data_IF_032496453311
#
_entry.id   IF_032496453311
#
_cell.length_a   1.000
_cell.length_b   1.000
_cell.length_c   1.000
_cell.angle_alpha   90.00
_cell.angle_beta   90.00
_cell.angle_gamma   90.00
#
_symmetry.space_group_name_H-M   'P 1'
#
loop_
_entity.id
_entity.type
_entity.pdbx_description
1 polymer ?
#
# COMPACT_ATOMS: atom_id res chain seq x y z
N UNK A 1 -3.35 -7.13 -11.22
CA UNK A 1 -1.79 -6.18 -11.02
C UNK A 1 -2.55 -4.70 -9.95
N UNK A 2 -1.81 -4.16 -9.43
CA UNK A 2 -2.75 -3.03 -8.61
C UNK A 2 -1.47 -2.12 -8.42
N UNK A 3 -1.38 -0.93 -8.05
CA UNK A 3 -1.35 0.27 -7.55
C UNK A 3 -1.39 0.27 -5.84
N UNK A 4 -0.01 0.51 -5.05
CA UNK A 4 -0.36 0.83 -3.52
C UNK A 4 0.15 2.65 -3.49
N UNK A 5 -0.31 3.30 -3.40
CA UNK A 5 -0.01 4.67 -2.41
C UNK A 5 0.10 4.44 -1.28
N UNK A 6 1.30 5.32 -0.50
CA UNK A 6 1.20 5.55 0.64
C UNK A 6 1.61 7.38 1.23
N UNK A 7 1.32 7.79 2.29
CA UNK A 7 1.47 8.84 2.97
C UNK A 7 1.24 8.90 4.26
N UNK A 8 2.76 9.49 4.49
CA UNK A 8 2.89 9.80 5.65
C UNK A 8 1.93 11.45 6.11
N UNK A 9 1.37 11.61 7.29
CA UNK A 9 1.21 13.32 7.64
C UNK A 9 2.53 14.01 7.76
N UNK A 10 2.37 15.40 6.92
CA UNK A 10 3.40 16.55 6.88
C UNK A 10 4.70 16.04 6.54
N UNK A 11 4.74 14.45 6.14
CA UNK A 11 6.58 13.96 5.94
C UNK A 11 6.43 13.17 4.54
N UNK A 12 6.29 12.65 3.62
CA UNK A 12 6.23 12.26 2.95
C UNK A 12 5.08 11.82 2.02
N UNK A 13 5.14 10.71 0.56
CA UNK A 13 4.15 10.37 0.07
C UNK A 13 5.19 9.29 -1.08
N UNK A 14 4.67 8.00 -1.14
CA UNK A 14 5.23 6.86 -1.74
C UNK A 14 3.61 5.97 -3.16
N UNK A 15 4.65 6.04 -4.16
CA UNK A 15 3.67 4.63 -5.00
C UNK A 15 4.92 3.56 -5.36
N UNK A 16 3.68 2.62 -5.52
CA UNK A 16 4.11 1.56 -5.83
C UNK A 16 2.97 0.82 -6.66
N UNK A 17 4.00 0.13 -7.70
CA UNK A 17 2.81 -0.96 -8.95
C UNK A 17 3.76 -2.23 -8.69
N UNK A 18 2.57 -3.39 -8.99
CA UNK A 18 2.78 -4.61 -9.24
C UNK A 18 1.81 -5.71 -8.66
N UNK A 19 2.17 -6.69 -8.33
CA UNK A 19 1.14 -7.45 -8.38
C UNK A 19 1.53 -8.82 -6.93
N UNK A 20 2.36 -8.48 -6.45
CA UNK A 20 2.78 -9.49 -5.03
C UNK A 20 2.74 -8.35 -3.94
N UNK A 21 1.64 -8.80 -2.85
CA UNK A 21 1.39 -8.57 -1.77
C UNK A 21 2.24 -7.94 -0.52
N UNK A 22 3.43 -8.92 -1.02
CA UNK A 22 4.80 -9.12 -0.12
C UNK A 22 6.05 -7.91 -0.37
N UNK A 23 6.18 -7.75 -1.78
CA UNK A 23 6.51 -7.08 -2.29
C UNK A 23 6.19 -5.47 -1.83
N UNK A 24 5.06 -4.99 -1.96
CA UNK A 24 3.99 -4.25 -1.20
C UNK A 24 4.65 -3.73 -0.16
N UNK A 25 4.20 -4.70 0.62
CA UNK A 25 4.43 -5.08 1.96
C UNK A 25 5.61 -4.19 2.41
N UNK A 26 6.95 -5.00 1.93
CA UNK A 26 8.30 -3.86 1.88
C UNK A 26 8.39 -2.64 1.56
N UNK A 27 7.76 -2.29 0.39
CA UNK A 27 8.05 -1.23 -0.16
C UNK A 27 7.50 -0.25 0.22
N UNK A 28 6.24 -0.74 1.07
CA UNK A 28 5.51 0.37 2.51
C UNK A 28 6.41 0.51 3.47
N UNK A 29 6.94 -0.32 4.21
CA UNK A 29 7.95 -0.60 5.36
C UNK A 29 9.52 0.33 4.60
N UNK A 30 9.85 0.08 3.15
CA UNK A 30 10.95 1.00 3.01
C UNK A 30 10.79 2.59 3.17
N UNK A 31 9.91 2.74 2.54
CA UNK A 31 9.40 4.21 2.02
C UNK A 31 8.88 4.61 3.15
N UNK A 32 8.56 4.36 4.05
CA UNK A 32 7.94 4.99 5.12
C UNK A 32 9.37 5.39 6.47
N UNK A 33 10.26 4.05 6.55
CA UNK A 33 11.46 4.12 7.45
C UNK A 33 12.59 4.66 7.05
N UNK A 34 12.45 4.58 5.37
CA UNK A 34 13.24 6.28 4.82
C UNK A 34 13.17 7.65 4.93
N UNK A 35 11.78 8.01 5.30
CA UNK A 35 11.26 9.20 5.54
C UNK A 35 11.57 9.31 7.25
N UNK A 36 11.42 8.62 7.87
CA UNK A 36 11.93 8.45 9.89
C UNK A 36 13.65 8.74 9.87
N UNK A 37 14.06 8.61 9.06
CA UNK A 37 15.62 8.46 8.81
C UNK A 37 16.48 9.31 9.26
N UNK A 38 16.01 10.90 9.62
CA UNK A 38 16.74 12.09 9.38
C UNK A 38 17.23 12.36 10.79
N UNK A 39 16.67 11.73 11.84
CA UNK A 39 17.12 12.42 13.05
C UNK A 39 16.70 11.75 14.64
N UNK A 40 16.56 10.01 14.41
CA UNK A 40 15.46 9.33 14.99
C UNK A 40 16.36 8.05 15.80
N UNK A 41 16.77 7.52 17.19
CA UNK A 41 17.40 6.33 17.35
C UNK A 41 16.22 5.39 16.52
N UNK A 42 17.42 4.24 17.05
CA UNK A 42 17.12 3.05 16.35
C UNK A 42 16.01 2.33 17.12
N UNK A 43 15.85 2.73 18.24
CA UNK A 43 14.95 2.25 19.30
C UNK A 43 13.57 2.58 19.09
N UNK A 44 13.62 3.98 18.95
CA UNK A 44 12.29 4.43 18.68
C UNK A 44 11.47 4.70 17.28
N UNK A 45 12.93 4.22 16.36
CA UNK A 45 12.33 3.84 14.89
C UNK A 45 11.52 2.34 14.73
N UNK A 46 11.98 1.40 15.87
CA UNK A 46 12.02 -0.39 15.85
C UNK A 46 10.21 -0.19 16.68
N UNK A 47 9.93 0.90 17.53
CA UNK A 47 8.77 1.19 18.68
C UNK A 47 8.00 1.39 17.46
N UNK A 48 8.04 2.40 16.90
CA UNK A 48 7.46 3.38 15.86
C UNK A 48 6.55 2.41 14.55
N UNK A 49 8.06 1.25 14.22
CA UNK A 49 7.46 0.68 13.10
C UNK A 49 6.75 -0.75 13.55
N UNK A 50 6.89 -0.95 14.53
CA UNK A 50 5.65 -2.16 14.98
C UNK A 50 4.25 -1.41 15.47
N UNK A 51 4.30 -0.20 16.16
CA UNK A 51 3.02 0.85 16.58
C UNK A 51 1.97 0.62 15.28
N UNK A 52 2.85 1.00 13.65
CA UNK A 52 1.86 1.55 12.87
C UNK A 52 2.14 0.95 11.81
N UNK A 53 3.55 0.24 11.22
CA UNK A 53 3.79 0.10 9.89
C UNK A 53 3.15 -1.68 10.26
N UNK A 54 3.29 -2.54 11.31
CA UNK A 54 3.55 -3.99 11.05
C UNK A 54 2.09 -4.08 11.12
N UNK A 55 0.79 -3.21 11.74
CA UNK A 55 -0.15 -3.48 11.57
C UNK A 55 -1.14 -3.89 10.35
N UNK A 56 -0.38 -2.66 9.77
CA UNK A 56 -0.87 -2.00 8.12
C UNK A 56 -0.35 -3.22 7.37
N UNK A 57 0.96 -3.61 7.15
CA UNK A 57 1.40 -4.54 6.36
C UNK A 57 0.30 -5.75 6.41
N UNK A 58 -0.03 -6.29 7.79
CA UNK A 58 -0.77 -7.30 8.04
C UNK A 58 -2.22 -7.35 7.49
N UNK A 59 -3.07 -6.22 7.72
CA UNK A 59 -4.25 -6.09 6.98
C UNK A 59 -4.26 -5.60 5.79
N UNK A 60 -3.66 -4.47 4.58
CA UNK A 60 -2.51 -5.36 3.44
C UNK A 60 -2.23 -6.44 2.38
N UNK A 61 -2.03 -6.96 3.56
CA UNK A 61 -1.49 -8.77 2.84
C UNK A 61 -2.81 -9.68 2.84
N UNK A 62 -3.89 -9.63 4.11
CA UNK A 62 -5.56 -10.02 3.95
C UNK A 62 -6.79 -9.04 3.31
N UNK A 63 -7.15 -8.03 4.06
CA UNK A 63 -7.91 -6.89 3.85
C UNK A 63 -7.60 -6.79 2.39
N UNK A 64 -7.05 -6.15 2.40
CA UNK A 64 -6.12 -5.31 1.07
C UNK A 64 -6.20 -5.80 -0.41
N UNK A 65 -6.03 -7.58 -0.22
CA UNK A 65 -5.56 -8.72 -0.87
C UNK A 65 -7.20 -9.17 -1.66
N UNK A 66 -7.92 -9.61 -0.26
CA UNK A 66 -9.46 -9.53 -0.97
C UNK A 66 -9.57 -8.59 -1.44
N UNK A 67 -9.66 -6.76 -0.95
CA UNK A 67 -10.53 -6.43 -1.90
C UNK A 67 -9.97 -5.78 -3.63
N UNK A 68 -8.72 -6.33 -3.80
CA UNK A 68 -8.21 -5.82 -5.22
C UNK A 68 -8.35 -7.13 -5.67
N UNK A 69 -8.59 -8.46 -4.71
CA UNK A 69 -9.02 -9.45 -5.91
C UNK A 69 -10.98 -9.36 -6.32
N UNK A 70 -11.73 -8.78 -5.34
CA UNK A 70 -12.96 -8.13 -5.98
C UNK A 70 -13.10 -7.19 -6.69
N UNK A 71 -12.14 -7.07 -7.15
CA UNK A 71 -11.74 -5.85 -8.13
C UNK A 71 -12.17 -4.45 -7.63
N UNK A 72 -12.35 -4.13 -5.85
CA UNK A 72 -12.33 -3.00 -4.99
C UNK A 72 -11.14 -2.25 -4.76
N UNK A 73 -11.30 -0.99 -4.78
CA UNK A 73 -9.98 -0.37 -3.91
C UNK A 73 -10.67 -0.78 -2.32
N UNK A 74 -9.21 0.05 -1.67
CA UNK A 74 -8.84 -0.63 -0.27
C UNK A 74 -8.16 0.63 0.00
N UNK A 75 -8.41 1.34 1.83
CA UNK A 75 -8.15 2.27 1.95
C UNK A 75 -7.97 2.26 3.64
N UNK A 76 -6.89 2.43 3.99
CA UNK A 76 -6.89 2.53 5.48
C UNK A 76 -5.64 2.77 5.73
N UNK A 77 -5.47 3.17 7.43
CA UNK A 77 -4.43 4.05 8.10
C UNK A 77 -4.45 3.49 9.48
N UNK A 78 -3.03 4.00 9.95
CA UNK A 78 -2.52 3.65 11.03
C UNK A 78 -1.63 4.67 11.93
N UNK A 79 -2.09 5.55 12.76
CA UNK A 79 -1.57 6.52 13.39
C UNK A 79 -1.15 7.52 11.99
N UNK A 80 -0.12 8.33 11.73
CA UNK A 80 0.01 9.27 10.84
C UNK A 80 0.67 8.44 9.03
N UNK A 81 0.01 7.18 9.56
CA UNK A 81 0.48 6.65 7.33
C UNK A 81 -1.12 6.45 7.47
N UNK A 82 -0.86 6.53 6.04
CA UNK A 82 -2.43 6.61 5.00
C UNK A 82 -1.89 5.30 3.95
N UNK A 83 -2.57 4.39 3.72
CA UNK A 83 -2.23 3.38 2.49
C UNK A 83 -3.73 3.49 1.74
N UNK A 84 -3.45 3.08 0.74
CA UNK A 84 -4.27 3.17 -0.37
C UNK A 84 -4.04 1.91 -1.50
N UNK A 85 -5.18 1.05 -1.76
CA UNK A 85 -4.47 -0.01 -2.89
C UNK A 85 -5.63 0.31 -3.82
N UNK A 86 -5.28 0.59 -5.68
CA UNK A 86 -6.47 0.72 -6.81
C UNK A 86 -6.44 -0.51 -7.28
N UNK A 87 -7.52 -0.76 -7.96
CA UNK A 87 -7.43 -2.21 -8.91
C UNK A 87 -6.52 -1.60 -10.02
N UNK A 88 -5.50 -2.07 -10.59
CA UNK A 88 -5.45 -1.62 -12.29
C UNK A 88 -6.27 -2.75 -12.81
N UNK A 89 -7.06 -2.28 -13.67
CA UNK A 89 -7.99 -2.30 -14.57
C UNK A 89 -6.99 -3.20 -15.80
N UNK A 90 -7.46 -4.47 -15.85
CA UNK A 90 -6.66 -4.38 -17.13
C UNK A 90 -7.75 -3.21 -18.15
N UNK A 91 -6.82 -3.13 -19.49
CA UNK A 91 -7.87 -2.62 -20.29
C UNK A 91 -8.85 -2.69 -20.96
N UNK A 92 -10.39 -1.91 -20.97
CA UNK A 92 -10.94 -1.86 -21.05
C UNK A 92 -11.31 -3.26 -22.21
N UNK A 93 -12.04 -4.01 -21.99
CA UNK A 93 -12.47 -5.53 -22.68
C UNK A 93 -13.09 -4.69 -23.03
N UNK A 94 -13.31 -3.86 -24.40
CA UNK A 94 -14.22 -3.54 -25.43
C UNK A 94 -14.92 -4.99 -25.74
N UNK A 95 -16.45 -4.81 -25.57
CA UNK A 95 -17.34 -5.76 -25.55
C UNK A 95 -17.56 -5.66 -27.08
N UNK A 96 -16.59 -6.88 -27.70
CA UNK A 96 -16.64 -7.13 -29.06
C UNK A 96 -17.61 -6.95 -29.54
N UNK A 97 -18.88 -6.22 -30.67
CA UNK A 97 -19.87 -6.27 -31.55
C UNK A 97 -19.65 -6.96 -32.36
N UNK A 98 -20.00 -8.07 -32.15
CA UNK A 98 -20.51 -9.01 -33.09
C UNK A 98 -20.79 -8.41 -34.16
N UNK A 99 -20.70 -8.55 -35.08
CA UNK A 99 -21.29 -8.13 -36.75
C UNK A 99 -22.34 -9.01 -37.28
N UNK A 100 -23.38 -9.04 -37.13
CA UNK A 100 -24.76 -10.05 -37.42
C UNK A 100 -24.10 -10.33 -39.13
#
# INVERSE_FOLDING_TARGET
MFKMSWALINDGAGQWTGSDFHAAARELSLGVNSVCTAEVDEEVRAAWCRKWVEPLQLRLTREGQAAIAAGEEWIDGAGPILVRLTPRAGPPEHPSVQPE
#
